data_IF_578723531822
#
_entry.id   IF_578723531822
#
_cell.length_a   1.000
_cell.length_b   1.000
_cell.length_c   1.000
_cell.angle_alpha   90.00
_cell.angle_beta   90.00
_cell.angle_gamma   90.00
#
_symmetry.space_group_name_H-M   'P 1'
#
loop_
_entity.id
_entity.type
_entity.pdbx_description
1 polymer ?
#
# COMPACT_ATOMS: atom_id res chain seq x y z
N UNK A 1 13.76 40.81 37.46
CA UNK A 1 14.00 39.91 37.23
C UNK A 1 13.52 38.71 36.55
N UNK A 2 13.69 38.30 35.31
CA UNK A 2 13.14 36.86 34.60
C UNK A 2 14.10 35.82 34.95
N UNK A 3 13.38 34.51 35.75
CA UNK A 3 14.65 33.42 35.90
C UNK A 3 15.06 32.66 34.77
N UNK A 4 16.50 32.46 34.72
CA UNK A 4 17.24 31.99 33.15
C UNK A 4 16.48 30.22 32.90
N UNK A 5 15.18 29.86 33.65
CA UNK A 5 14.99 28.66 33.49
C UNK A 5 14.00 28.18 32.78
N UNK A 6 13.30 29.12 31.93
CA UNK A 6 12.07 28.85 30.53
C UNK A 6 12.64 28.53 29.99
N UNK A 7 14.18 28.62 29.24
CA UNK A 7 14.55 28.54 28.25
C UNK A 7 15.04 27.18 27.56
N UNK A 8 15.52 26.45 28.81
CA UNK A 8 15.76 25.17 28.09
C UNK A 8 14.55 24.08 28.10
N UNK A 9 13.60 24.33 27.97
CA UNK A 9 12.26 23.23 28.02
C UNK A 9 11.84 23.16 26.32
N UNK A 10 11.72 24.71 26.50
CA UNK A 10 11.56 25.11 24.50
C UNK A 10 12.15 24.22 23.92
N UNK A 11 13.96 24.05 24.27
CA UNK A 11 14.69 24.00 23.08
C UNK A 11 14.77 21.94 22.90
N UNK A 12 14.58 21.18 24.10
CA UNK A 12 14.49 19.65 24.37
C UNK A 12 13.31 19.39 22.94
N UNK A 13 12.32 19.72 22.40
CA UNK A 13 11.62 19.66 21.40
C UNK A 13 11.64 19.42 20.35
N UNK A 14 12.74 19.79 20.01
CA UNK A 14 13.19 20.29 18.59
C UNK A 14 14.09 19.02 17.65
N UNK A 15 14.70 18.33 18.84
CA UNK A 15 15.78 17.09 18.49
C UNK A 15 15.27 15.52 18.58
N UNK A 16 13.81 15.25 18.55
CA UNK A 16 13.18 13.79 18.35
C UNK A 16 11.89 13.93 17.72
N UNK A 17 12.03 13.01 16.39
CA UNK A 17 10.55 13.05 15.61
C UNK A 17 9.82 12.56 16.44
N UNK A 18 8.47 12.43 16.95
CA UNK A 18 7.37 12.32 17.37
C UNK A 18 7.33 10.50 17.27
N UNK A 19 6.51 9.89 17.58
CA UNK A 19 7.50 8.05 17.51
C UNK A 19 6.29 8.14 16.29
N UNK A 20 5.50 8.50 15.77
CA UNK A 20 4.54 8.57 14.45
C UNK A 20 5.22 9.13 13.59
N UNK A 21 5.57 10.53 13.38
CA UNK A 21 6.53 10.81 11.95
C UNK A 21 7.71 9.63 11.92
N UNK A 22 8.50 8.73 12.53
CA UNK A 22 9.26 8.28 12.76
C UNK A 22 8.54 6.67 11.95
N UNK A 23 7.78 6.26 12.55
CA UNK A 23 6.94 5.02 11.99
C UNK A 23 6.55 5.15 10.53
N UNK A 24 5.83 6.69 10.16
CA UNK A 24 5.26 7.17 8.71
C UNK A 24 6.15 6.81 8.32
N UNK A 25 7.34 7.45 8.38
CA UNK A 25 8.94 7.30 7.34
C UNK A 25 9.01 6.14 7.60
N UNK A 26 8.79 5.15 8.32
CA UNK A 26 9.31 3.96 8.25
C UNK A 26 8.53 2.81 7.25
N UNK A 27 7.05 3.14 6.89
CA UNK A 27 6.17 2.86 6.71
C UNK A 27 6.01 3.12 5.05
N UNK A 28 6.62 4.41 5.00
CA UNK A 28 6.79 4.79 3.64
C UNK A 28 7.87 4.07 2.93
N UNK A 29 9.14 3.92 3.58
CA UNK A 29 10.36 3.41 3.02
C UNK A 29 9.97 1.88 3.03
N UNK A 30 9.18 1.19 3.68
CA UNK A 30 8.86 0.02 3.47
C UNK A 30 8.42 -0.11 1.97
N UNK A 31 7.15 0.45 2.21
CA UNK A 31 6.25 0.62 0.63
C UNK A 31 7.23 1.21 -0.49
N UNK A 32 8.15 1.55 -0.56
CA UNK A 32 8.73 2.29 -1.71
C UNK A 32 10.18 1.02 -1.85
N UNK A 33 10.09 0.36 -0.98
CA UNK A 33 10.97 -0.98 -1.22
C UNK A 33 10.50 -2.21 -1.85
N UNK A 34 8.90 -2.19 -1.27
CA UNK A 34 8.08 -3.61 -2.02
C UNK A 34 8.00 -3.10 -3.57
N UNK A 35 7.68 -1.52 -3.76
CA UNK A 35 7.05 -1.48 -5.22
C UNK A 35 8.56 -2.00 -5.83
N UNK A 36 9.61 -1.46 -5.27
CA UNK A 36 10.95 -1.51 -6.27
C UNK A 36 11.08 -3.28 -6.05
N UNK A 37 11.11 -4.14 -5.15
CA UNK A 37 11.38 -5.19 -5.09
C UNK A 37 10.26 -5.96 -6.02
N UNK A 38 8.87 -5.24 -6.24
CA UNK A 38 7.86 -6.08 -7.12
C UNK A 38 8.65 -5.53 -8.58
N UNK A 39 8.76 -4.24 -8.57
CA UNK A 39 9.22 -4.28 -10.57
C UNK A 39 10.50 -5.36 -10.51
N UNK A 40 11.43 -5.07 -9.71
CA UNK A 40 12.66 -6.14 -9.80
C UNK A 40 12.29 -7.61 -10.41
N UNK A 41 11.27 -7.93 -9.94
CA UNK A 41 10.52 -9.34 -10.25
C UNK A 41 9.94 -9.75 -11.44
N UNK A 42 9.05 -8.50 -11.97
CA UNK A 42 8.80 -8.83 -13.02
C UNK A 42 9.52 -7.91 -14.26
N UNK A 43 10.80 -7.97 -13.99
CA UNK A 43 11.78 -7.47 -14.97
C UNK A 43 11.58 -5.75 -15.74
N UNK A 44 10.96 -5.04 -14.76
CA UNK A 44 10.90 -3.78 -14.70
C UNK A 44 9.88 -3.15 -15.79
N UNK A 45 8.89 -4.86 -15.92
CA UNK A 45 7.87 -4.30 -17.26
C UNK A 45 6.69 -3.80 -16.33
N UNK A 46 5.59 -2.81 -16.60
CA UNK A 46 3.89 -3.01 -16.83
C UNK A 46 3.76 -4.36 -16.40
N UNK A 47 2.49 -4.40 -15.41
CA UNK A 47 1.81 -5.93 -15.69
C UNK A 47 0.18 -5.58 -15.47
N UNK A 48 0.09 -4.42 -15.11
CA UNK A 48 -1.18 -3.79 -15.17
C UNK A 48 -1.98 -3.23 -16.28
N UNK A 49 -0.82 -3.34 -17.10
CA UNK A 49 -1.46 -2.52 -18.83
C UNK A 49 -0.34 -4.09 -19.71
N UNK A 50 -1.25 -3.86 -20.70
CA UNK A 50 -1.08 -4.84 -22.26
C UNK A 50 -0.09 -4.36 -23.28
N UNK A 51 0.05 -5.02 -24.11
CA UNK A 51 1.04 -4.26 -25.19
C UNK A 51 0.42 -2.93 -26.01
N UNK A 52 -0.81 -2.74 -25.52
CA UNK A 52 -1.34 -1.99 -26.39
C UNK A 52 -2.12 -0.46 -25.29
N UNK A 53 -1.46 -0.85 -23.82
CA UNK A 53 -1.65 0.04 -23.38
C UNK A 53 -2.77 -0.06 -22.25
N UNK A 54 -4.09 -0.74 -22.73
CA UNK A 54 -4.74 -0.84 -21.98
C UNK A 54 -5.06 -1.59 -20.45
N UNK A 55 -5.82 -1.41 -19.70
CA UNK A 55 -5.92 -2.32 -18.46
C UNK A 55 -6.00 -3.77 -18.66
N UNK A 56 -5.16 -4.51 -17.64
CA UNK A 56 -5.35 -6.04 -17.93
C UNK A 56 -6.67 -6.64 -17.16
N UNK A 57 -7.09 -7.84 -17.68
CA UNK A 57 -8.45 -7.57 -16.30
C UNK A 57 -8.29 -7.93 -15.02
N UNK A 58 -6.78 -8.48 -14.55
CA UNK A 58 -6.20 -8.69 -13.35
C UNK A 58 -6.15 -7.03 -12.94
N UNK A 59 -5.53 -5.94 -13.55
CA UNK A 59 -6.03 -4.80 -13.11
C UNK A 59 -7.23 -4.07 -12.66
N UNK A 60 -8.19 -4.43 -13.31
CA UNK A 60 -9.82 -4.36 -12.74
C UNK A 60 -10.20 -5.43 -11.98
N UNK A 61 -9.97 -6.40 -11.87
CA UNK A 61 -10.13 -7.10 -10.52
C UNK A 61 -9.50 -6.44 -9.24
N UNK A 62 -8.26 -5.99 -9.33
CA UNK A 62 -7.03 -5.65 -8.21
C UNK A 62 -8.16 -4.58 -8.00
N UNK A 63 -8.41 -3.38 -8.87
CA UNK A 63 -9.45 -2.12 -8.55
C UNK A 63 -10.77 -2.19 -7.87
N UNK A 64 -11.32 -2.97 -7.89
CA UNK A 64 -12.75 -3.47 -7.53
C UNK A 64 -12.17 -3.68 -6.46
N UNK A 65 -11.58 -4.53 -5.94
CA UNK A 65 -11.03 -5.00 -4.51
C UNK A 65 -11.00 -3.96 -3.11
N UNK A 66 -10.12 -2.39 -3.93
CA UNK A 66 -9.25 -1.56 -3.73
C UNK A 66 -10.59 -0.90 -2.87
N UNK A 67 -11.46 -0.65 -4.25
CA UNK A 67 -13.25 -0.14 -4.25
C UNK A 67 -13.84 -0.57 -2.88
N UNK A 68 -13.95 -1.94 -2.68
CA UNK A 68 -14.47 -2.56 -1.80
C UNK A 68 -13.39 -2.98 -0.39
N UNK A 69 -12.36 -2.55 -0.25
CA UNK A 69 -11.82 -2.61 1.13
C UNK A 69 -12.34 -1.75 2.63
N UNK A 70 -13.29 -1.07 1.95
CA UNK A 70 -14.29 -1.08 3.70
C UNK A 70 -15.01 -2.31 4.02
N UNK A 71 -14.94 -3.74 3.49
CA UNK A 71 -15.80 -4.54 3.50
C UNK A 71 -14.55 -5.01 4.92
N UNK A 72 -13.24 -4.98 4.52
CA UNK A 72 -12.12 -5.52 5.25
C UNK A 72 -11.86 -4.43 6.74
N UNK A 73 -12.94 -3.71 6.75
CA UNK A 73 -13.00 -2.58 8.26
C UNK A 73 -11.50 -1.26 7.52
N UNK A 74 -11.07 -1.50 5.82
CA UNK A 74 -9.96 -0.39 5.44
C UNK A 74 -10.82 0.63 5.07
N UNK A 75 -10.15 1.97 5.04
CA UNK A 75 -10.70 2.77 4.73
C UNK A 75 -10.29 3.24 3.16
N UNK A 76 -11.28 3.22 2.45
CA UNK A 76 -11.70 3.38 0.73
C UNK A 76 -10.42 4.26 0.67
N UNK A 77 -10.47 5.40 0.86
CA UNK A 77 -9.92 7.01 0.42
C UNK A 77 -8.35 6.22 0.50
N UNK A 78 -7.50 5.48 1.09
CA UNK A 78 -6.48 5.33 1.26
C UNK A 78 -5.90 4.58 0.46
N UNK A 79 -6.38 3.97 -0.57
CA UNK A 79 -5.83 3.08 -1.89
C UNK A 79 -6.64 3.59 -3.49
N UNK A 80 -7.01 4.99 -3.67
CA UNK A 80 -6.56 5.76 -4.54
C UNK A 80 -8.08 4.92 -5.70
N UNK A 81 -8.52 4.37 -4.97
CA UNK A 81 -9.12 3.09 -5.76
C UNK A 81 -10.59 3.69 -6.79
N UNK A 82 -11.01 5.34 -6.49
CA UNK A 82 -11.95 5.91 -7.50
C UNK A 82 -11.20 6.34 -8.74
N UNK A 83 -9.86 7.19 -7.97
CA UNK A 83 -8.81 7.76 -9.19
C UNK A 83 -8.09 6.92 -10.44
N UNK A 84 -7.65 5.59 -9.72
CA UNK A 84 -7.18 4.54 -10.95
C UNK A 84 -8.18 4.24 -11.61
N UNK A 85 -9.58 3.75 -11.35
CA UNK A 85 -10.58 3.32 -12.07
C UNK A 85 -10.64 4.40 -13.20
N UNK A 86 -10.68 6.27 -12.94
CA UNK A 86 -11.04 6.69 -13.92
C UNK A 86 -9.86 6.54 -14.51
N UNK A 87 -8.20 6.81 -14.30
CA UNK A 87 -7.09 6.41 -15.03
C UNK A 87 -7.36 5.25 -15.94
N UNK A 88 -7.62 4.40 -15.53
CA UNK A 88 -7.56 2.69 -16.19
C UNK A 88 -8.85 2.80 -17.26
N UNK A 89 -9.78 3.73 -17.12
CA UNK A 89 -11.53 4.35 -17.92
C UNK A 89 -10.73 4.83 -19.01
N UNK A 90 -9.76 5.40 -18.57
CA UNK A 90 -8.99 6.92 -19.64
C UNK A 90 -8.68 5.35 -20.40
N UNK A 91 -7.20 5.20 -20.24
CA UNK A 91 -6.75 3.97 -20.83
C UNK A 91 -7.61 3.53 -22.12
N UNK A 92 -8.23 2.82 -21.50
CA UNK A 92 -9.24 1.48 -22.14
C UNK A 92 -9.80 2.42 -23.14
N UNK A 93 -10.38 3.64 -23.16
CA UNK A 93 -11.02 4.05 -24.09
C UNK A 93 -10.15 5.12 -25.14
N UNK A 94 -8.94 4.63 -24.81
CA UNK A 94 -7.49 5.31 -25.57
C UNK A 94 -7.46 6.70 -25.59
N UNK A 95 -8.39 7.71 -24.70
CA UNK A 95 -8.00 8.90 -24.32
C UNK A 95 -6.86 9.28 -23.19
N UNK A 96 -6.22 8.77 -22.57
CA UNK A 96 -4.78 8.67 -22.56
C UNK A 96 -3.96 7.70 -23.24
N UNK A 97 -3.03 8.33 -23.92
CA UNK A 97 -2.02 8.35 -25.01
C UNK A 97 -0.81 8.28 -25.05
N UNK A 98 -0.36 8.32 -23.79
CA UNK A 98 1.21 8.56 -23.25
C UNK A 98 1.49 7.53 -22.74
N UNK A 99 2.23 6.86 -22.92
CA UNK A 99 3.43 5.60 -21.97
C UNK A 99 3.48 6.21 -20.66
N UNK A 100 3.43 7.65 -20.75
CA UNK A 100 3.60 8.04 -19.23
C UNK A 100 2.16 7.61 -18.14
N UNK A 101 1.20 7.65 -19.27
CA UNK A 101 -0.23 7.85 -18.38
C UNK A 101 -0.21 6.34 -18.05
N UNK A 102 0.17 5.40 -19.02
CA UNK A 102 0.17 3.74 -18.71
C UNK A 102 1.26 3.28 -17.30
N UNK A 103 2.24 4.00 -17.28
CA UNK A 103 3.41 4.26 -16.44
C UNK A 103 2.81 4.51 -14.85
N UNK A 104 2.44 5.37 -15.05
CA UNK A 104 1.41 6.40 -13.83
C UNK A 104 0.56 5.27 -13.33
N UNK A 105 -0.22 4.82 -14.00
CA UNK A 105 -1.08 4.22 -13.34
C UNK A 105 -0.99 2.71 -13.35
N UNK A 106 0.31 2.40 -13.87
CA UNK A 106 0.78 0.76 -13.37
C UNK A 106 1.63 1.06 -11.87
N UNK A 107 2.61 2.06 -11.86
CA UNK A 107 2.96 2.34 -10.59
C UNK A 107 1.80 2.37 -9.76
N UNK A 108 0.77 3.16 -9.88
CA UNK A 108 -0.21 3.91 -9.14
C UNK A 108 -0.72 2.69 -8.32
N UNK A 109 -1.59 2.02 -9.39
CA UNK A 109 -1.78 0.64 -8.86
C UNK A 109 -1.50 -0.88 -8.22
N UNK A 110 0.08 -0.58 -8.40
CA UNK A 110 1.28 -1.24 -7.69
C UNK A 110 1.08 -1.26 -6.50
N UNK A 111 1.61 0.23 -6.00
CA UNK A 111 1.40 0.66 -4.61
C UNK A 111 0.09 1.02 -3.61
N UNK A 112 -1.09 1.10 -4.28
CA UNK A 112 -2.28 1.06 -3.91
C UNK A 112 -2.41 -0.74 -2.93
N UNK A 113 -2.11 -1.69 -4.12
CA UNK A 113 -2.30 -2.63 -3.78
C UNK A 113 -1.02 -3.44 -2.96
N UNK A 114 0.02 -3.25 -2.66
CA UNK A 114 0.73 -3.74 -1.72
C UNK A 114 0.51 -2.54 -0.22
N UNK A 115 0.19 -1.87 -0.29
CA UNK A 115 -0.26 -0.66 0.85
C UNK A 115 -1.41 -1.52 1.24
N UNK A 116 -2.40 -1.99 0.50
CA UNK A 116 -3.74 -2.84 1.25
C UNK A 116 -3.25 -4.14 1.06
N UNK A 117 -2.57 -4.98 0.67
CA UNK A 117 -2.40 -6.28 1.37
C UNK A 117 -1.22 -6.40 2.39
N UNK A 118 -0.74 -4.92 3.14
CA UNK A 118 0.47 -5.01 4.01
C UNK A 118 -0.97 -4.91 5.26
N UNK A 119 -1.70 -3.43 5.22
CA UNK A 119 -2.62 -3.43 6.31
C UNK A 119 -4.02 -3.61 6.44
N UNK A 120 -4.39 -4.85 4.89
CA UNK A 120 -4.96 -6.22 5.63
C UNK A 120 -4.50 -6.98 6.43
N UNK A 121 -3.62 -7.51 5.78
CA UNK A 121 -3.04 -8.58 7.38
C UNK A 121 -2.21 -8.03 8.37
N UNK A 122 -1.30 -6.52 8.67
CA UNK A 122 -0.87 -6.24 10.13
C UNK A 122 -1.99 -5.09 10.53
N UNK A 123 -3.32 -5.01 9.59
CA UNK A 123 -4.25 -3.85 10.03
C UNK A 123 -2.98 -2.48 10.02
N UNK A 124 -3.92 -1.42 10.77
CA UNK A 124 -3.53 -0.36 10.75
C UNK A 124 -2.68 0.43 11.94
N UNK A 125 -2.99 -0.16 12.84
CA UNK A 125 -2.62 0.55 14.09
C UNK A 125 -1.94 -0.45 15.03
N UNK A 126 -0.35 -0.47 14.85
CA UNK A 126 0.58 -1.22 15.80
C UNK A 126 -0.24 -1.38 17.52
N UNK A 127 -0.82 -2.26 17.80
CA UNK A 127 -1.20 -3.05 18.92
C UNK A 127 -0.56 -2.25 20.45
N UNK A 128 0.95 -2.18 19.68
CA UNK A 128 1.90 -1.51 21.22
C UNK A 128 1.88 0.01 21.17
N UNK A 129 1.52 0.48 20.47
CA UNK A 129 0.87 2.19 21.11
C UNK A 129 -0.56 2.22 21.41
N UNK A 130 -1.30 1.15 21.76
CA UNK A 130 -2.47 0.93 21.95
C UNK A 130 -2.05 -0.09 23.84
N UNK A 131 -0.93 0.08 24.06
CA UNK A 131 -0.62 -0.61 25.32
C UNK A 131 -0.33 -2.26 25.32
N UNK A 132 -0.98 -3.21 24.32
CA UNK A 132 -1.02 -4.46 24.13
C UNK A 132 0.40 -4.92 23.96
N UNK A 133 0.79 -5.46 24.69
CA UNK A 133 2.24 -6.27 24.33
C UNK A 133 1.32 -7.69 23.50
N UNK A 134 1.26 -7.60 22.15
CA UNK A 134 1.21 -9.18 21.19
C UNK A 134 2.49 -9.56 21.15
N UNK A 135 2.61 -10.59 21.76
CA UNK A 135 3.95 -11.44 21.96
C UNK A 135 4.52 -12.13 20.20
N UNK A 136 3.18 -12.04 19.37
CA UNK A 136 2.90 -12.39 17.83
C UNK A 136 4.30 -11.81 17.12
N UNK A 137 5.14 -12.03 17.04
CA UNK A 137 6.37 -11.72 15.76
C UNK A 137 5.31 -11.53 14.58
N UNK A 138 5.28 -10.44 14.14
CA UNK A 138 4.48 -10.37 12.88
C UNK A 138 5.58 -10.76 11.68
N UNK A 139 5.11 -11.59 11.40
CA UNK A 139 5.34 -12.22 10.19
C UNK A 139 5.33 -11.74 9.06
N UNK A 140 6.80 -11.87 8.98
CA UNK A 140 6.71 -10.95 7.59
C UNK A 140 6.52 -11.38 6.15
N UNK A 141 5.25 -10.96 5.64
CA UNK A 141 4.64 -11.68 4.27
C UNK A 141 5.72 -10.61 3.29
N UNK A 142 6.17 -11.43 2.31
CA UNK A 142 6.46 -11.16 1.21
C UNK A 142 5.97 -11.12 0.21
N UNK A 143 5.30 -9.37 0.19
CA UNK A 143 3.91 -9.44 -0.15
C UNK A 143 4.16 -8.93 -1.56
N UNK A 144 5.44 -8.41 -2.34
CA UNK A 144 5.89 -7.95 -3.50
C UNK A 144 5.63 -9.35 -4.16
N UNK A 145 6.28 -10.53 -3.58
CA UNK A 145 6.13 -11.81 -4.30
C UNK A 145 4.92 -12.45 -4.47
N UNK A 146 3.82 -12.36 -3.09
CA UNK A 146 2.43 -12.49 -3.07
C UNK A 146 1.72 -11.81 -4.18
N UNK A 147 1.97 -10.34 -4.29
CA UNK A 147 0.94 -9.86 -5.37
C UNK A 147 1.24 -10.34 -6.99
N UNK A 148 2.77 -10.13 -7.32
CA UNK A 148 3.42 -10.94 -8.40
C UNK A 148 2.76 -12.51 -8.46
N UNK A 149 3.02 -13.39 -7.31
CA UNK A 149 2.14 -14.54 -8.09
C UNK A 149 0.31 -14.44 -8.27
N UNK A 150 -0.13 -13.71 -7.32
CA UNK A 150 -1.73 -13.31 -7.42
C UNK A 150 -2.11 -12.45 -9.19
N UNK A 151 -1.09 -12.00 -9.54
CA UNK A 151 -1.57 -11.20 -11.01
C UNK A 151 -0.99 -12.38 -11.95
N UNK A 152 -0.14 -13.50 -12.18
CA UNK A 152 0.24 -14.57 -12.80
C UNK A 152 -0.52 -15.20 -12.81
N UNK A 153 -1.48 -15.92 -11.37
CA UNK A 153 -2.20 -16.85 -11.31
C UNK A 153 -3.71 -16.29 -11.35
N UNK A 154 -4.00 -15.34 -11.44
CA UNK A 154 -5.27 -14.48 -11.47
C UNK A 154 -5.72 -14.95 -10.22
N UNK A 155 -5.30 -15.06 -9.01
CA UNK A 155 -5.39 -15.16 -7.26
C UNK A 155 -5.70 -13.84 -6.61
N UNK A 156 -5.79 -12.88 -6.89
CA UNK A 156 -5.65 -11.99 -6.03
C UNK A 156 -7.06 -12.01 -5.30
N UNK A 157 -8.08 -12.47 -5.13
CA UNK A 157 -9.50 -12.14 -4.15
C UNK A 157 -8.50 -13.78 -3.55
N UNK A 158 -8.28 -14.46 -3.85
CA UNK A 158 -7.58 -16.07 -2.53
C UNK A 158 -6.85 -15.22 -1.88
N UNK A 159 -5.58 -14.77 -2.43
CA UNK A 159 -4.30 -14.08 -1.49
C UNK A 159 -5.23 -13.07 -0.36
N UNK A 160 -6.12 -12.01 -0.58
CA UNK A 160 -7.03 -11.33 0.51
C UNK A 160 -7.67 -12.09 0.84
N UNK A 161 -8.51 -13.22 0.88
CA UNK A 161 -9.01 -14.56 1.73
C UNK A 161 -7.97 -15.15 2.55
N UNK A 162 -6.73 -15.29 2.36
CA UNK A 162 -5.83 -15.80 2.67
C UNK A 162 -5.08 -14.93 4.48
N UNK A 163 -5.19 -13.40 3.60
CA UNK A 163 -4.26 -12.31 4.47
C UNK A 163 -5.01 -11.90 5.71
N UNK A 164 -6.49 -12.14 5.32
CA UNK A 164 -7.60 -11.73 6.85
C UNK A 164 -6.86 -12.30 7.68
N UNK A 165 -7.04 -11.39 8.90
CA UNK A 165 -6.80 -11.96 10.05
C UNK A 165 -7.61 -13.11 10.90
N UNK A 166 -7.08 -14.39 11.00
CA UNK A 166 -7.67 -15.07 11.62
C UNK A 166 -8.12 -15.54 13.29
N UNK A 167 -8.98 -14.58 13.76
CA UNK A 167 -10.03 -14.52 14.86
C UNK A 167 -10.29 -15.94 15.03
N UNK A 168 -9.08 -16.71 15.95
CA UNK A 168 -9.65 -17.77 16.19
C UNK A 168 -11.51 -17.37 17.15
N UNK A 169 -12.26 -17.65 16.77
CA UNK A 169 -13.34 -18.17 17.66
C UNK A 169 -13.25 -19.01 19.03
#
# INVERSE_FOLDING_TARGET
>A
MPSTLQLAIVLAMVLSPPAFLAQERAQQTAGQRDVADFYERTGHRAVWVDDQGRPTGAAWTVLARLRAAHEDGLDVDDYRGTTLEFEATALEQGIARASADAAAFDVGLTTSALKFLRELHLGRVDPRALGFHLDHAVEPHDFPALLQSATVDHSFEKIVAGLRPQFMQ
#
